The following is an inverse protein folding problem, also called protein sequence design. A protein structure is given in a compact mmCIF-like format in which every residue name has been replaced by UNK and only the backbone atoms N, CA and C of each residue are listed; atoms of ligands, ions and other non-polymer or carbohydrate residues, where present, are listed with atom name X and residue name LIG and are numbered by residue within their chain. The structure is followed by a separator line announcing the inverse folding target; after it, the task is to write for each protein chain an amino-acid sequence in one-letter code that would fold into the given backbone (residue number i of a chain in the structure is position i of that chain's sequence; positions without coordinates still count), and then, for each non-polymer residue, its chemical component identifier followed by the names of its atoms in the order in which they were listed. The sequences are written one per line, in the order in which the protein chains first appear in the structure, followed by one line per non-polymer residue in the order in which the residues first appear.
data_IF_258277577465
#
_entry.id   IF_258277577465
#
_cell.length_a   1.000
_cell.length_b   1.000
_cell.length_c   1.000
_cell.angle_alpha   90.00
_cell.angle_beta   90.00
_cell.angle_gamma   90.00
#
_symmetry.space_group_name_H-M   'P 1'
#
loop_
_entity.id
_entity.type
_entity.pdbx_description
1 polymer ?
#
# COMPACT_ATOMS: atom_id res chain seq x y z
N UNK A 1 -7.07 20.77 22.51
CA UNK A 1 -8.05 19.99 21.22
C UNK A 1 -6.80 19.68 20.25
N UNK A 2 -6.77 18.10 20.42
CA UNK A 2 -5.68 17.67 18.71
C UNK A 2 -6.17 17.44 18.06
N UNK A 3 -5.94 18.07 16.80
CA UNK A 3 -6.27 18.20 15.32
C UNK A 3 -5.52 16.98 14.93
N UNK A 4 -6.49 16.38 14.15
CA UNK A 4 -5.78 15.14 13.83
C UNK A 4 -5.60 16.02 11.75
N UNK A 5 -4.68 14.85 11.32
CA UNK A 5 -4.74 15.39 10.26
C UNK A 5 -5.30 14.88 9.11
N UNK A 6 -6.12 15.82 8.50
CA UNK A 6 -7.43 15.53 7.38
C UNK A 6 -6.71 16.01 5.98
N UNK A 7 -7.22 15.14 4.72
CA UNK A 7 -7.18 15.29 3.53
C UNK A 7 -8.68 15.31 3.25
N UNK A 8 -8.47 16.31 2.33
CA UNK A 8 -9.90 16.26 1.20
C UNK A 8 -9.20 15.73 -0.28
N UNK A 9 -10.80 15.26 -1.08
CA UNK A 9 -10.58 14.81 -2.70
C UNK A 9 -9.73 15.70 -3.52
N UNK A 10 -10.38 17.46 -3.51
CA UNK A 10 -9.59 18.26 -4.14
C UNK A 10 -8.56 18.70 -3.68
N UNK A 11 -7.79 18.22 -2.41
CA UNK A 11 -6.07 18.43 -2.73
C UNK A 11 -5.48 17.41 -3.04
N UNK A 12 -6.02 16.53 -3.19
CA UNK A 12 -5.25 15.19 -4.14
C UNK A 12 -4.74 16.34 -5.46
N UNK A 13 -3.54 15.46 -5.60
CA UNK A 13 -3.35 15.92 -7.30
C UNK A 13 -4.02 14.79 -8.00
N UNK A 14 -4.64 15.34 -9.69
CA UNK A 14 -5.57 14.59 -10.51
C UNK A 14 -4.75 13.42 -10.50
N UNK A 15 -5.18 11.79 -10.77
CA UNK A 15 -4.81 11.11 -11.02
C UNK A 15 -4.86 10.32 -12.15
N UNK A 16 -6.32 11.55 -12.55
CA UNK A 16 -6.35 11.03 -14.71
C UNK A 16 -4.96 11.71 -15.39
N UNK A 17 -4.46 12.87 -14.71
CA UNK A 17 -3.73 13.26 -15.46
C UNK A 17 -2.39 12.09 -16.40
N UNK A 18 -2.13 12.20 -17.41
CA UNK A 18 -0.98 11.19 -18.18
C UNK A 18 0.34 11.78 -17.90
N UNK A 19 0.25 12.72 -17.10
CA UNK A 19 1.48 13.53 -17.14
C UNK A 19 1.40 14.37 -16.02
N UNK A 20 2.75 14.30 -14.86
CA UNK A 20 2.39 15.16 -13.92
C UNK A 20 4.44 15.32 -13.50
N UNK A 21 4.11 16.44 -12.58
CA UNK A 21 5.88 16.61 -12.40
C UNK A 21 5.40 17.62 -10.59
N UNK A 22 6.13 17.13 -9.80
CA UNK A 22 6.46 18.22 -8.29
C UNK A 22 7.61 19.07 -8.48
N UNK A 23 7.53 20.01 -9.18
CA UNK A 23 9.28 21.13 -9.53
C UNK A 23 9.63 21.73 -7.87
N UNK A 24 9.16 21.28 -6.85
CA UNK A 24 9.55 21.53 -5.66
C UNK A 24 10.37 20.75 -5.13
N UNK A 25 10.28 19.41 -5.60
CA UNK A 25 11.36 18.53 -4.71
C UNK A 25 12.34 18.70 -4.59
N UNK A 26 13.17 17.69 -3.98
CA UNK A 26 14.66 17.59 -3.80
C UNK A 26 14.92 17.27 -5.47
N UNK A 27 14.79 16.35 -6.24
CA UNK A 27 15.19 16.41 -7.57
C UNK A 27 14.84 17.28 -8.22
N UNK A 28 14.32 18.26 -8.67
CA UNK A 28 14.21 19.39 -9.49
C UNK A 28 15.08 20.37 -9.02
N UNK A 29 15.29 20.53 -7.70
CA UNK A 29 16.34 21.75 -6.89
C UNK A 29 17.61 21.15 -7.06
N UNK A 30 17.91 20.01 -7.63
CA UNK A 30 19.41 19.33 -7.70
C UNK A 30 19.96 19.23 -8.83
N UNK A 31 19.18 18.95 -9.82
CA UNK A 31 19.01 18.69 -11.21
C UNK A 31 18.79 19.71 -12.27
N UNK A 32 18.02 21.01 -11.87
CA UNK A 32 17.66 21.83 -12.40
C UNK A 32 15.82 21.43 -13.44
N UNK A 33 15.34 22.85 -13.19
CA UNK A 33 13.89 22.60 -13.64
C UNK A 33 13.48 22.40 -14.85
N UNK A 34 14.68 21.89 -15.80
CA UNK A 34 14.01 22.11 -17.34
C UNK A 34 14.71 20.51 -17.18
N UNK A 35 15.35 19.82 -16.63
CA UNK A 35 15.73 18.46 -16.39
C UNK A 35 15.00 17.46 -16.85
N UNK A 36 14.62 16.34 -17.88
CA UNK A 36 13.76 15.62 -17.98
C UNK A 36 14.29 14.08 -17.13
N UNK A 37 13.08 13.42 -16.73
CA UNK A 37 12.98 12.19 -16.17
C UNK A 37 13.39 10.71 -17.39
N UNK A 38 14.27 10.04 -17.26
CA UNK A 38 14.56 9.09 -18.20
C UNK A 38 13.65 8.87 -19.07
N UNK A 39 13.68 8.59 -19.87
CA UNK A 39 11.91 8.29 -21.02
C UNK A 39 11.95 6.77 -20.72
N UNK A 40 10.17 6.75 -21.01
CA UNK A 40 10.09 5.33 -20.89
C UNK A 40 10.64 4.43 -22.36
N UNK A 41 11.11 4.76 -23.61
CA UNK A 41 11.33 3.67 -24.46
C UNK A 41 13.10 3.55 -23.12
N UNK A 42 13.84 4.17 -23.05
CA UNK A 42 14.77 4.27 -22.34
C UNK A 42 14.29 2.66 -21.04
N UNK A 43 13.49 2.80 -20.22
CA UNK A 43 13.46 2.36 -19.51
C UNK A 43 13.12 1.03 -19.60
N UNK A 44 12.34 0.43 -20.55
CA UNK A 44 11.83 -0.72 -21.21
C UNK A 44 12.75 -1.27 -21.84
N UNK A 45 14.11 -0.04 -22.30
CA UNK A 45 15.23 -1.24 -22.80
C UNK A 45 16.17 -1.77 -21.81
N UNK A 46 16.04 -1.06 -20.30
CA UNK A 46 16.67 -2.06 -19.41
C UNK A 46 16.12 -3.11 -18.71
N UNK A 47 14.77 -3.06 -18.95
CA UNK A 47 14.03 -4.42 -18.42
C UNK A 47 13.57 -5.46 -19.71
N UNK A 48 14.33 -6.19 -20.17
CA UNK A 48 13.75 -7.35 -21.41
C UNK A 48 12.65 -7.86 -21.02
N UNK A 49 12.67 -8.27 -19.89
CA UNK A 49 11.58 -9.64 -19.64
C UNK A 49 10.65 -8.54 -18.92
N UNK A 50 9.87 -7.71 -19.62
CA UNK A 50 8.89 -6.60 -18.41
C UNK A 50 7.68 -7.87 -18.04
N UNK A 51 7.98 -7.80 -16.58
CA UNK A 51 7.21 -7.88 -15.56
C UNK A 51 5.82 -7.05 -15.52
N UNK A 52 5.07 -7.40 -14.94
CA UNK A 52 3.08 -6.64 -14.56
C UNK A 52 3.99 -5.38 -13.45
N UNK A 53 5.14 -5.32 -13.13
CA UNK A 53 5.74 -4.37 -12.25
C UNK A 53 7.22 -4.06 -12.01
N UNK A 54 7.66 -3.52 -12.48
CA UNK A 54 9.39 -3.24 -12.65
C UNK A 54 9.38 -2.01 -11.48
N UNK A 55 11.12 -2.43 -11.36
CA UNK A 55 11.54 -1.31 -10.58
C UNK A 55 13.15 -0.97 -11.66
N UNK A 56 13.67 0.30 -11.85
CA UNK A 56 14.72 0.40 -11.86
C UNK A 56 15.42 1.70 -11.34
N UNK A 57 16.72 1.51 -11.20
CA UNK A 57 17.41 2.42 -10.21
C UNK A 57 18.96 3.28 -10.70
N UNK A 58 18.69 4.51 -10.65
CA UNK A 58 19.27 5.24 -11.13
C UNK A 58 20.14 6.18 -9.87
N UNK A 59 21.19 5.55 -9.39
CA UNK A 59 21.95 5.81 -8.20
C UNK A 59 22.59 7.46 -8.37
N UNK A 60 23.08 7.42 -9.49
CA UNK A 60 23.98 8.93 -9.75
C UNK A 60 22.65 10.21 -9.92
N UNK A 61 21.41 9.80 -9.95
CA UNK A 61 19.93 10.86 -10.25
C UNK A 61 19.73 10.59 -8.70
N UNK A 62 19.87 9.83 -7.82
CA UNK A 62 18.98 9.21 -6.60
C UNK A 62 17.81 9.10 -7.21
N UNK A 63 17.10 7.99 -8.24
CA UNK A 63 16.12 7.98 -8.85
C UNK A 63 15.23 6.90 -8.41
N UNK A 64 14.49 6.36 -8.17
CA UNK A 64 13.98 5.03 -8.77
C UNK A 64 12.74 5.23 -9.49
N UNK A 65 12.56 4.64 -10.27
CA UNK A 65 11.33 4.42 -11.51
C UNK A 65 10.88 2.81 -11.33
N UNK A 66 9.59 3.20 -10.68
CA UNK A 66 8.50 2.04 -10.61
C UNK A 66 7.82 2.03 -11.78
N UNK A 67 7.46 1.09 -12.67
CA UNK A 67 6.59 0.94 -13.90
C UNK A 67 6.27 -0.21 -14.50
N UNK A 68 5.09 -0.36 -14.59
CA UNK A 68 4.20 -1.78 -15.35
C UNK A 68 2.80 -1.13 -15.40
N UNK A 69 2.58 -2.75 -15.79
CA UNK A 69 0.47 -2.59 -16.19
C UNK A 69 -0.36 -2.40 -14.81
N UNK A 70 0.59 -3.07 -13.83
CA UNK A 70 -0.13 -2.88 -12.41
C UNK A 70 0.14 -1.51 -11.79
N UNK A 71 0.75 -0.96 -12.43
CA UNK A 71 1.50 0.17 -11.43
C UNK A 71 0.55 1.47 -11.55
N UNK A 72 -0.24 2.39 -10.80
CA UNK A 72 -1.30 2.87 -10.84
C UNK A 72 -0.77 4.17 -10.52
N UNK A 73 -1.46 5.44 -11.10
CA UNK A 73 -1.19 6.97 -10.53
C UNK A 73 -2.06 6.95 -8.69
N UNK A 74 -2.48 6.29 -7.98
CA UNK A 74 -3.01 5.55 -6.72
C UNK A 74 -1.90 5.43 -6.06
N UNK A 75 -0.49 4.62 -6.29
CA UNK A 75 0.35 4.67 -6.13
C UNK A 75 1.15 5.33 -5.46
N UNK A 76 1.28 6.76 -6.24
CA UNK A 76 1.92 7.92 -6.14
C UNK A 76 1.18 8.70 -5.62
N UNK A 77 -0.01 8.70 -5.98
CA UNK A 77 -1.06 9.22 -4.40
C UNK A 77 -0.68 9.30 -2.99
N UNK A 78 -1.02 7.74 -3.12
CA UNK A 78 -0.54 7.57 -1.52
C UNK A 78 0.86 8.00 -0.61
N UNK A 79 1.78 7.96 -1.55
CA UNK A 79 3.52 8.37 -1.64
C UNK A 79 2.94 9.99 -1.50
N UNK A 80 2.22 10.58 -2.03
CA UNK A 80 2.43 12.21 -1.71
C UNK A 80 1.82 12.45 -0.98
N UNK A 81 0.42 12.18 -0.17
CA UNK A 81 0.01 12.20 0.82
C UNK A 81 0.55 11.84 2.13
N UNK A 82 1.17 10.46 2.30
CA UNK A 82 1.77 10.27 3.52
C UNK A 82 2.86 10.78 3.96
N UNK A 83 3.74 11.06 2.84
CA UNK A 83 4.88 12.04 2.70
C UNK A 83 4.53 13.81 3.02
N UNK A 84 3.05 14.45 2.76
CA UNK A 84 2.90 15.67 3.27
C UNK A 84 2.07 16.09 4.59
N UNK A 85 1.47 14.69 4.53
CA UNK A 85 0.61 14.63 6.63
C UNK A 85 1.46 14.35 7.20
N UNK A 86 2.49 13.22 7.33
CA UNK A 86 3.37 12.62 8.11
C UNK A 86 4.87 13.10 8.32
N UNK A 87 5.64 13.56 7.05
CA UNK A 87 6.78 14.13 7.44
C UNK A 87 7.35 13.10 8.06
N UNK A 88 8.71 13.15 8.77
CA UNK A 88 9.17 12.34 9.18
C UNK A 88 8.87 10.99 10.31
N UNK A 89 7.53 11.55 10.60
CA UNK A 89 6.79 10.85 11.24
C UNK A 89 6.59 9.17 10.78
N UNK A 90 5.98 9.43 9.39
CA UNK A 90 6.04 8.40 8.62
C UNK A 90 6.98 8.19 7.27
N UNK A 91 7.81 7.50 7.54
CA UNK A 91 9.14 8.32 6.27
C UNK A 91 8.62 7.25 5.26
N UNK A 92 8.80 8.04 3.91
CA UNK A 92 8.08 7.53 2.63
C UNK A 92 9.03 8.34 1.27
N UNK A 93 9.66 8.13 0.31
CA UNK A 93 9.94 8.38 -0.78
C UNK A 93 9.33 9.82 -0.89
N UNK A 94 10.15 10.71 -1.41
CA UNK A 94 9.26 11.99 -2.02
C UNK A 94 9.10 11.67 -3.83
N UNK A 95 7.99 11.88 -3.97
CA UNK A 95 7.32 11.86 -5.13
C UNK A 95 7.48 12.46 -6.40
N UNK A 96 8.57 12.33 -7.38
CA UNK A 96 9.22 13.62 -7.82
C UNK A 96 8.10 13.52 -9.35
N UNK A 97 7.09 12.91 -9.64
CA UNK A 97 6.50 12.39 -10.59
C UNK A 97 5.80 11.61 -11.29
N UNK A 98 4.64 11.58 -12.32
CA UNK A 98 4.52 10.43 -13.11
C UNK A 98 4.02 10.74 -14.53
N UNK A 99 4.38 9.15 -15.38
CA UNK A 99 3.99 9.47 -16.88
C UNK A 99 2.66 8.11 -17.27
N UNK A 100 2.16 8.44 -17.87
CA UNK A 100 1.15 7.05 -18.42
C UNK A 100 0.98 7.25 -19.84
N UNK A 101 1.44 5.86 -20.15
CA UNK A 101 1.48 5.52 -21.79
C UNK A 101 -0.14 5.11 -21.49
N UNK A 102 -0.99 5.44 -22.89
CA UNK A 102 -1.78 4.82 -23.56
C UNK A 102 -1.48 4.17 -24.52
N UNK A 103 -1.72 2.83 -25.17
CA UNK A 103 -1.63 2.57 -26.56
C UNK A 103 -2.58 1.68 -26.24
N UNK A 104 -3.21 1.73 -27.42
CA UNK A 104 -4.34 1.13 -28.21
C UNK A 104 -3.92 -0.24 -28.25
N UNK A 105 -4.86 -0.96 -27.68
CA UNK A 105 -5.21 -2.13 -27.64
C UNK A 105 -4.37 -2.98 -26.55
N UNK A 106 -3.20 -2.17 -25.88
CA UNK A 106 -1.98 -2.69 -25.01
C UNK A 106 -2.65 -1.89 -23.33
N UNK A 107 -3.44 -1.44 -22.91
CA UNK A 107 -3.90 -1.18 -22.15
C UNK A 107 -3.18 0.26 -21.35
N UNK A 108 -3.73 0.55 -20.19
CA UNK A 108 -2.55 1.89 -19.27
C UNK A 108 -1.12 1.54 -19.06
N UNK A 109 -0.37 1.84 -19.00
CA UNK A 109 1.51 1.55 -18.22
C UNK A 109 1.84 2.65 -18.03
N UNK A 110 2.02 2.79 -16.41
CA UNK A 110 2.23 3.64 -15.24
C UNK A 110 3.62 3.67 -15.18
N UNK A 111 4.40 5.04 -15.20
CA UNK A 111 5.44 5.28 -14.50
C UNK A 111 5.61 5.97 -13.67
N UNK A 112 6.13 5.80 -12.41
CA UNK A 112 6.23 6.53 -11.11
C UNK A 112 7.90 7.19 -10.66
N UNK A 113 8.11 8.07 -10.90
CA UNK A 113 9.58 8.86 -10.59
C UNK A 113 9.41 9.24 -9.50
N UNK A 114 10.48 8.77 -8.10
CA UNK A 114 10.50 8.71 -6.81
C UNK A 114 12.01 8.71 -6.42
N UNK A 115 11.81 9.16 -5.20
CA UNK A 115 12.85 9.06 -4.67
C UNK A 115 13.93 7.69 -4.22
N UNK A 116 15.35 7.34 -4.35
CA UNK A 116 16.02 6.56 -4.09
C UNK A 116 16.04 6.81 -3.02
N UNK A 117 15.36 5.49 -1.98
CA UNK A 117 16.15 5.63 -0.58
C UNK A 117 16.65 4.40 -0.59
N UNK A 118 18.22 5.28 0.11
CA UNK A 118 19.52 3.86 0.06
C UNK A 118 19.24 3.04 1.42
N UNK A 119 19.39 1.82 1.55
CA UNK A 119 19.89 1.02 2.39
C UNK A 119 19.10 -0.47 2.36
N UNK A 120 19.66 -1.11 3.30
CA UNK A 120 18.68 -2.98 2.95
C UNK A 120 17.20 -2.56 3.46
N UNK A 121 16.68 -3.64 3.01
CA UNK A 121 15.31 -4.00 2.97
C UNK A 121 15.30 -4.30 5.04
N UNK A 122 14.12 -4.41 5.66
CA UNK A 122 14.29 -5.07 6.72
C UNK A 122 14.53 -6.76 6.34
N UNK A 123 14.00 -7.34 5.34
CA UNK A 123 13.93 -8.43 5.01
C UNK A 123 15.32 -9.14 4.67
N UNK A 124 15.73 -8.57 4.30
CA UNK A 124 17.27 -8.98 4.06
C UNK A 124 17.97 -8.79 5.31
N UNK A 125 18.01 -7.68 6.62
CA UNK A 125 18.22 -7.35 7.62
C UNK A 125 18.22 -8.41 8.80
N UNK A 126 16.86 -8.62 8.97
CA UNK A 126 15.87 -9.80 9.62
C UNK A 126 16.52 -10.50 10.01
N UNK A 127 17.10 -11.89 9.76
CA UNK A 127 18.46 -12.79 9.74
C UNK A 127 19.51 -12.33 11.21
N UNK A 128 19.67 -11.40 11.12
CA UNK A 128 21.07 -10.92 11.91
C UNK A 128 20.65 -10.15 12.82
N UNK A 129 19.11 -9.64 13.07
CA UNK A 129 19.06 -8.50 14.15
C UNK A 129 18.67 -9.14 15.49
N UNK A 130 19.19 -8.87 16.42
CA UNK A 130 18.76 -9.22 17.61
C UNK A 130 17.39 -9.19 17.79
N UNK A 131 17.20 -9.76 19.18
CA UNK A 131 15.59 -9.34 20.23
C UNK A 131 15.54 -7.64 20.33
N UNK A 132 16.49 -7.44 20.95
CA UNK A 132 16.13 -5.66 21.27
C UNK A 132 16.41 -5.01 19.68
N UNK A 133 17.12 -5.22 19.03
CA UNK A 133 16.41 -4.31 17.79
C UNK A 133 15.21 -4.95 16.68
N UNK A 134 14.73 -6.31 16.66
CA UNK A 134 13.35 -6.53 16.22
C UNK A 134 12.39 -5.82 17.44
N UNK A 135 12.88 -5.67 18.08
CA UNK A 135 12.03 -4.80 19.45
C UNK A 135 11.43 -3.40 19.00
N UNK A 136 12.59 -2.75 18.95
CA UNK A 136 13.03 -1.48 18.44
C UNK A 136 12.17 -1.32 17.21
N UNK A 137 12.49 -1.85 16.25
CA UNK A 137 11.74 -2.16 14.54
C UNK A 137 9.82 -2.13 14.94
N UNK A 138 9.65 -2.99 16.11
CA UNK A 138 8.52 -3.20 16.58
C UNK A 138 7.56 -1.91 16.73
N UNK A 139 8.34 -1.16 17.90
CA UNK A 139 8.12 -0.01 18.94
C UNK A 139 8.00 0.86 17.68
N UNK A 140 8.54 1.50 16.44
CA UNK A 140 8.89 2.68 16.04
C UNK A 140 7.43 1.84 14.40
N UNK A 141 7.32 0.63 14.45
CA UNK A 141 6.01 0.39 13.19
C UNK A 141 4.79 0.84 14.13
N UNK A 142 4.82 0.31 15.29
CA UNK A 142 3.52 0.32 16.44
C UNK A 142 3.19 2.61 15.92
N UNK A 143 4.36 2.94 16.32
CA UNK A 143 4.22 4.45 15.97
C UNK A 143 3.81 5.43 15.11
N UNK A 144 4.56 4.57 13.49
CA UNK A 144 4.17 4.89 12.57
C UNK A 144 2.71 3.97 12.25
N UNK A 145 2.34 3.49 12.38
CA UNK A 145 0.56 2.79 12.22
C UNK A 145 -0.11 3.84 12.75
N UNK A 146 -0.18 4.26 14.01
CA UNK A 146 -0.92 4.46 14.52
C UNK A 146 -1.00 5.71 14.37
N UNK A 147 0.04 6.76 14.03
CA UNK A 147 0.25 7.61 13.03
C UNK A 147 -0.90 7.98 11.63
N UNK A 148 -0.44 6.58 10.73
CA UNK A 148 -1.23 6.39 9.50
C UNK A 148 -2.66 6.89 9.91
N UNK A 149 -3.18 5.52 11.34
CA UNK A 149 -4.50 5.79 11.37
C UNK A 149 -4.86 6.50 11.95
N UNK A 150 -4.35 8.41 12.00
CA UNK A 150 -4.83 9.21 12.60
C UNK A 150 -5.50 9.88 11.82
N UNK A 151 -4.68 9.63 9.98
CA UNK A 151 -5.41 10.01 8.88
C UNK A 151 -7.09 10.22 9.31
N UNK A 152 -7.88 11.33 8.53
CA UNK A 152 -9.20 11.37 8.37
C UNK A 152 -9.87 11.55 6.98
N UNK A 153 -10.41 11.14 6.17
CA UNK A 153 -10.71 11.94 5.40
C UNK A 153 -11.52 12.70 5.39
N UNK A 154 -11.59 14.45 5.10
CA UNK A 154 -12.69 15.28 5.59
C UNK A 154 -13.70 15.45 4.88
N UNK A 155 -14.12 14.12 4.15
CA UNK A 155 -15.47 14.21 4.06
C UNK A 155 -16.60 13.52 4.88
N UNK A 156 -18.05 13.77 4.68
CA UNK A 156 -18.55 13.78 5.73
C UNK A 156 -18.97 12.15 5.74
N UNK A 157 -18.94 11.26 4.59
CA UNK A 157 -18.30 9.60 4.77
C UNK A 157 -17.68 9.14 4.32
N UNK A 158 -16.62 8.88 5.16
CA UNK A 158 -15.20 8.16 4.49
C UNK A 158 -15.80 6.68 3.98
N UNK A 159 -15.61 6.17 2.58
CA UNK A 159 -15.63 5.41 1.72
C UNK A 159 -14.58 4.51 2.42
N UNK A 160 -14.64 3.18 2.52
CA UNK A 160 -13.78 1.88 2.34
C UNK A 160 -12.83 1.89 0.93
N UNK A 161 -11.82 1.82 0.64
CA UNK A 161 -10.93 1.86 -0.55
C UNK A 161 -9.91 2.52 -0.95
N UNK A 162 -9.40 2.52 -2.07
CA UNK A 162 -8.50 3.56 -2.36
C UNK A 162 -8.49 4.73 -2.00
N UNK A 163 -7.32 5.95 -2.08
CA UNK A 163 -7.86 7.17 -1.43
C UNK A 163 -7.92 7.99 -2.99
N UNK A 164 -8.50 7.36 -3.53
CA UNK A 164 -8.81 8.12 -4.98
C UNK A 164 -10.19 7.68 -5.46
N UNK A 165 -11.11 7.15 -4.36
CA UNK A 165 -12.11 6.28 -4.15
C UNK A 165 -12.71 5.89 -5.82
N UNK A 166 -11.26 5.14 -6.44
CA UNK A 166 -11.50 4.51 -8.04
C UNK A 166 -11.19 3.00 -7.42
N UNK A 167 -11.23 2.33 -8.66
CA UNK A 167 -11.39 1.02 -8.54
C UNK A 167 -9.54 0.38 -7.77
N UNK A 168 -9.42 -0.74 -7.06
CA UNK A 168 -8.07 -0.55 -6.41
C UNK A 168 -7.47 -2.20 -6.78
N UNK A 169 -6.23 -2.40 -7.18
CA UNK A 169 -5.39 -3.62 -6.98
C UNK A 169 -5.50 -3.92 -5.35
N UNK A 170 -5.70 -5.48 -5.07
CA UNK A 170 -5.31 -5.96 -3.38
C UNK A 170 -4.81 -7.11 -3.73
N UNK A 171 -3.11 -7.19 -3.32
CA UNK A 171 -2.65 -8.69 -3.35
C UNK A 171 -3.16 -10.08 -2.60
N UNK A 172 -3.99 -9.80 -1.72
CA UNK A 172 -4.95 -11.22 -1.23
C UNK A 172 -6.12 -11.17 -2.64
N UNK A 173 -6.68 -10.52 -2.97
CA UNK A 173 -8.04 -10.50 -3.87
C UNK A 173 -7.64 -10.78 -5.19
N UNK A 174 -6.81 -10.86 -5.51
CA UNK A 174 -6.04 -11.43 -6.62
C UNK A 174 -7.12 -12.26 -7.84
N UNK A 175 -8.09 -12.87 -7.40
CA UNK A 175 -9.00 -13.28 -8.50
C UNK A 175 -10.24 -12.57 -8.63
N UNK A 176 -10.34 -11.56 -7.75
CA UNK A 176 -11.47 -10.44 -7.98
C UNK A 176 -10.72 -9.37 -8.76
N UNK A 177 -11.01 -8.74 -10.30
CA UNK A 177 -10.42 -7.96 -10.54
C UNK A 177 -9.87 -6.66 -10.24
N UNK A 178 -10.91 -5.98 -9.65
CA UNK A 178 -11.31 -4.79 -8.58
C UNK A 178 -11.99 -4.45 -7.47
N UNK A 179 -11.13 -4.31 -6.28
CA UNK A 179 -11.89 -3.70 -5.05
C UNK A 179 -12.61 -2.17 -5.65
N UNK A 180 -14.08 -2.34 -5.40
CA UNK A 180 -14.33 -1.05 -5.85
C UNK A 180 -14.73 0.18 -4.48
N UNK A 181 -15.10 0.92 -4.44
CA UNK A 181 -15.53 2.04 -2.92
C UNK A 181 -16.35 1.15 -2.26
N UNK A 182 -16.78 1.32 -1.12
CA UNK A 182 -17.62 0.55 -0.16
C UNK A 182 -17.76 2.13 0.00
N UNK A 183 -19.41 2.35 0.66
CA UNK A 183 -19.72 3.62 1.85
C UNK A 183 -20.00 2.63 3.22
N UNK A 184 -20.03 1.89 3.63
CA UNK A 184 -19.91 0.88 5.00
C UNK A 184 -19.21 -0.46 5.13
N UNK A 185 -18.80 -0.63 6.17
CA UNK A 185 -18.47 -1.76 6.88
C UNK A 185 -19.34 -2.95 6.44
N UNK A 186 -20.54 -2.77 6.48
CA UNK A 186 -21.90 -4.02 6.27
C UNK A 186 -21.36 -4.43 4.44
N UNK A 187 -21.57 -3.16 4.00
CA UNK A 187 -21.67 -3.32 1.96
C UNK A 187 -20.42 -4.09 1.83
N UNK A 188 -19.11 -3.67 2.71
CA UNK A 188 -18.14 -4.17 2.21
C UNK A 188 -17.45 -5.64 2.41
N UNK A 189 -17.98 -6.11 3.66
CA UNK A 189 -18.71 -7.44 4.44
C UNK A 189 -19.40 -8.29 3.86
N UNK A 190 -20.44 -7.87 3.11
CA UNK A 190 -21.48 -8.50 2.13
C UNK A 190 -20.65 -8.75 0.75
N UNK A 191 -20.14 -8.18 0.40
CA UNK A 191 -19.31 -7.99 -0.95
C UNK A 191 -17.95 -9.08 -0.33
N UNK A 192 -17.60 -9.01 0.22
CA UNK A 192 -16.28 -10.28 0.45
C UNK A 192 -17.33 -11.68 0.92
N UNK A 193 -18.26 -11.66 1.34
CA UNK A 193 -19.24 -12.73 1.82
C UNK A 193 -19.65 -13.35 0.48
N UNK A 194 -19.79 -12.62 -0.34
CA UNK A 194 -20.45 -12.90 -1.71
C UNK A 194 -19.31 -13.38 -2.80
N UNK A 195 -18.22 -12.75 -2.30
CA UNK A 195 -16.75 -13.18 -3.51
C UNK A 195 -16.44 -14.49 -3.61
N UNK A 196 -16.65 -15.04 -2.65
CA UNK A 196 -15.53 -16.40 -2.24
C UNK A 196 -17.01 -17.19 -2.50
N UNK A 197 -18.24 -17.44 -2.58
CA UNK A 197 -19.66 -17.70 -3.54
C UNK A 197 -19.23 -17.45 -4.52
N UNK A 198 -19.19 -16.62 -5.43
CA UNK A 198 -19.72 -15.66 -6.76
C UNK A 198 -19.24 -16.97 -7.76
N UNK A 199 -18.51 -17.98 -7.81
CA UNK A 199 -18.36 -18.59 -8.84
C UNK A 199 -19.54 -20.04 -8.92
N UNK A 200 -20.35 -20.33 -7.92
CA UNK A 200 -21.80 -21.10 -7.38
C UNK A 200 -22.98 -20.65 -8.14
N UNK A 201 -23.41 -21.66 -8.81
CA UNK A 201 -24.45 -21.19 -9.53
C UNK A 201 -25.67 -20.54 -8.31
N UNK A 202 -25.83 -20.52 -7.49
CA UNK A 202 -26.93 -20.34 -6.53
C UNK A 202 -25.57 -19.67 -5.42
N UNK A 203 -25.23 -18.55 -4.86
CA UNK A 203 -24.58 -18.23 -4.33
C UNK A 203 -25.33 -17.76 -2.90
N UNK A 204 -26.59 -17.29 -3.34
CA UNK A 204 -27.01 -17.21 -1.81
C UNK A 204 -28.02 -18.52 -1.52
N UNK A 205 -27.82 -19.40 -1.99
CA UNK A 205 -28.16 -20.64 -0.94
C UNK A 205 -26.85 -21.25 -0.23
N UNK A 206 -26.08 -21.01 -0.55
CA UNK A 206 -24.73 -20.78 0.07
C UNK A 206 -24.50 -20.00 1.60
N UNK A 207 -24.73 -21.13 2.86
CA UNK A 207 -24.99 -20.40 4.06
C UNK A 207 -23.34 -20.07 4.09
N UNK A 208 -22.95 -19.05 4.42
CA UNK A 208 -21.85 -17.87 5.09
C UNK A 208 -21.74 -18.09 6.19
N UNK A 209 -21.65 -18.54 7.49
CA UNK A 209 -21.43 -18.66 8.99
C UNK A 209 -20.06 -17.63 9.56
N UNK A 210 -18.91 -17.30 8.50
CA UNK A 210 -18.01 -16.69 8.69
C UNK A 210 -18.62 -14.99 8.45
N UNK A 211 -19.40 -14.62 8.55
CA UNK A 211 -19.93 -13.19 7.74
C UNK A 211 -20.13 -12.75 8.71
N UNK A 212 -21.15 -13.64 9.83
CA UNK A 212 -21.28 -12.64 11.06
C UNK A 212 -20.20 -12.38 12.20
N UNK A 213 -18.70 -13.43 11.38
CA UNK A 213 -17.41 -12.97 12.84
C UNK A 213 -17.31 -11.47 12.27
N UNK A 214 -17.74 -10.88 11.24
CA UNK A 214 -17.27 -9.30 10.66
C UNK A 214 -18.39 -8.19 11.73
N UNK A 215 -17.63 -7.41 12.28
CA UNK A 215 -17.89 -6.66 12.86
C UNK A 215 -18.77 -5.40 11.92
N UNK A 216 -19.39 -4.80 12.08
CA UNK A 216 -19.89 -3.98 10.68
C UNK A 216 -19.88 -2.39 11.19
N UNK A 217 -20.00 -3.00 12.43
CA UNK A 217 -19.33 -1.16 13.29
C UNK A 217 -18.01 -1.30 13.54
N UNK A 218 -17.45 0.01 14.01
CA UNK A 218 -15.74 0.13 13.80
C UNK A 218 -15.62 0.78 13.10
N UNK A 219 -14.39 1.40 13.48
CA UNK A 219 -13.53 2.48 13.19
C UNK A 219 -12.94 2.55 11.08
N UNK A 220 -12.75 3.25 10.35
CA UNK A 220 -12.18 2.73 9.01
C UNK A 220 -11.43 3.97 8.90
N UNK A 221 -9.90 3.30 8.85
CA UNK A 221 -8.95 3.84 9.31
C UNK A 221 -7.62 3.96 8.08
N UNK A 222 -6.54 4.42 7.56
CA UNK A 222 -5.85 4.55 6.84
C UNK A 222 -4.60 3.58 6.88
N UNK A 223 -4.54 2.80 5.67
CA UNK A 223 -3.84 1.51 6.21
C UNK A 223 -2.55 1.44 5.14
N UNK A 224 -1.51 0.90 5.29
CA UNK A 224 -0.43 0.71 4.19
C UNK A 224 -0.76 -0.44 2.98
N UNK A 225 -1.67 -1.71 3.96
CA UNK A 225 -2.25 -2.22 3.02
C UNK A 225 -1.51 -3.83 2.58
N UNK A 226 -0.21 -3.34 2.60
CA UNK A 226 1.14 -4.45 2.10
C UNK A 226 2.06 -4.15 3.45
N UNK A 227 1.87 -4.22 4.53
CA UNK A 227 3.16 -3.66 5.58
C UNK A 227 3.98 -5.29 5.59
N UNK A 228 4.86 -5.66 4.94
CA UNK A 228 5.92 -6.44 5.24
C UNK A 228 7.46 -6.02 5.27
N UNK A 229 8.06 -7.18 5.53
CA UNK A 229 9.52 -6.75 5.78
C UNK A 229 10.11 -6.29 4.40
N UNK A 230 9.81 -6.55 3.03
CA UNK A 230 10.49 -6.24 1.82
C UNK A 230 9.92 -4.94 1.66
N UNK A 231 8.90 -4.67 2.30
CA UNK A 231 8.47 -3.32 2.18
C UNK A 231 9.11 -1.74 2.72
N UNK A 232 9.83 -2.68 3.91
CA UNK A 232 10.33 -1.15 4.72
C UNK A 232 12.04 -1.36 4.37
N UNK A 233 12.63 -0.12 4.83
CA UNK A 233 13.96 -0.12 4.17
C UNK A 233 14.56 0.66 5.24
N UNK A 234 15.59 -0.08 6.17
CA UNK A 234 15.97 0.52 7.39
C UNK A 234 17.90 0.39 6.83
N UNK A 235 18.24 1.03 7.90
CA UNK A 235 19.36 1.65 7.88
C UNK A 235 20.60 0.48 7.57
N UNK A 236 21.80 0.72 7.16
CA UNK A 236 22.66 -0.36 6.85
C UNK A 236 23.65 -0.74 8.25
N UNK A 237 23.84 0.33 9.39
CA UNK A 237 24.93 0.47 10.46
C UNK A 237 23.32 0.28 11.84
N UNK A 238 24.22 -0.15 12.23
CA UNK A 238 23.39 0.34 14.00
C UNK A 238 23.44 1.31 14.63
N UNK A 239 22.50 1.92 15.14
CA UNK A 239 21.55 1.36 15.80
C UNK A 239 20.68 1.09 13.98
N UNK A 240 19.85 0.37 14.52
CA UNK A 240 18.34 -0.24 13.56
C UNK A 240 17.87 0.74 13.44
N UNK A 241 17.38 1.82 12.23
CA UNK A 241 16.32 2.37 12.15
C UNK A 241 15.42 2.52 10.94
N UNK A 242 14.16 2.59 10.39
CA UNK A 242 13.42 2.42 9.69
C UNK A 242 13.66 3.74 8.77
N UNK A 243 14.50 4.03 7.55
CA UNK A 243 14.43 4.89 6.76
C UNK A 243 13.56 5.21 5.72
N UNK A 244 12.63 4.01 5.53
CA UNK A 244 11.81 4.24 4.50
C UNK A 244 10.39 3.26 4.43
N UNK A 245 9.38 3.27 4.57
CA UNK A 245 8.05 2.45 3.91
C UNK A 245 7.81 2.85 2.45
N UNK A 246 7.63 1.43 1.80
CA UNK A 246 7.71 1.71 0.69
C UNK A 246 6.41 0.99 -0.21
N UNK A 247 6.09 0.85 -0.96
CA UNK A 247 5.02 -0.02 -2.07
C UNK A 247 3.79 0.33 -1.27
N UNK A 248 3.47 1.47 -1.97
CA UNK A 248 1.87 2.04 -1.45
C UNK A 248 0.84 1.47 -2.49
N UNK A 249 1.05 0.89 -3.11
CA UNK A 249 0.03 0.45 -4.36
C UNK A 249 -1.48 -0.08 -3.79
N UNK A 250 -1.42 -0.87 -2.53
CA UNK A 250 -2.57 -1.28 -1.99
C UNK A 250 -2.93 -0.28 -0.72
N UNK A 251 -2.73 0.52 -0.51
CA UNK A 251 -3.10 1.34 0.77
C UNK A 251 -4.22 2.64 0.50
N UNK A 252 -4.78 2.59 1.52
CA UNK A 252 -6.26 3.42 1.38
C UNK A 252 -6.76 2.92 2.74
N UNK A 253 -8.35 3.96 2.18
CA UNK A 253 -9.28 3.41 3.66
C UNK A 253 -9.55 2.02 4.07
N UNK A 254 -9.67 1.48 5.09
CA UNK A 254 -10.04 -0.08 5.35
C UNK A 254 -10.33 -0.03 6.61
N UNK A 255 -11.73 -0.99 7.37
CA UNK A 255 -11.62 -1.71 8.40
C UNK A 255 -10.33 -1.83 9.00
N UNK A 256 -10.40 -1.34 10.47
CA UNK A 256 -8.83 -1.01 11.26
C UNK A 256 -8.42 -2.80 11.84
N UNK A 257 -9.28 -3.91 11.67
CA UNK A 257 -8.48 -5.10 11.32
C UNK A 257 -7.74 -5.35 10.02
N UNK A 258 -8.16 -4.56 9.06
CA UNK A 258 -7.32 -5.09 7.70
C UNK A 258 -6.35 -5.49 7.21
N UNK A 259 -5.31 -4.15 7.78
CA UNK A 259 -3.86 -4.70 7.49
C UNK A 259 -3.21 -5.83 8.60
N UNK A 260 -4.21 -5.69 10.07
CA UNK A 260 -3.39 -6.88 10.83
C UNK A 260 -3.77 -8.23 10.06
N UNK A 261 -5.06 -8.49 9.39
CA UNK A 261 -5.47 -9.76 9.21
C UNK A 261 -4.34 -9.87 7.57
N UNK A 262 -3.92 -8.86 6.62
CA UNK A 262 -3.16 -9.08 5.68
C UNK A 262 -1.91 -9.15 5.82
N UNK A 263 -1.12 -8.40 6.79
CA UNK A 263 0.13 -8.69 7.72
C UNK A 263 0.18 -10.61 7.80
N UNK A 264 -0.64 -10.61 9.27
CA UNK A 264 -0.50 -12.47 9.10
C UNK A 264 -1.04 -13.04 7.74
N UNK A 265 -1.29 -12.50 7.22
CA UNK A 265 -2.18 -13.70 5.66
C UNK A 265 -0.81 -13.98 5.07
N UNK A 266 0.17 -12.81 4.52
CA UNK A 266 1.20 -13.02 3.90
C UNK A 266 2.44 -13.51 4.36
N UNK A 267 2.34 -13.54 6.14
CA UNK A 267 3.44 -14.10 6.77
C UNK A 267 3.63 -15.41 6.99
N UNK A 268 5.20 -15.75 7.06
CA UNK A 268 5.47 -17.37 7.58
C UNK A 268 4.67 -18.16 8.42
N UNK A 269 3.65 -18.73 8.91
CA UNK A 269 3.20 -18.85 10.09
C UNK A 269 4.48 -19.60 10.80
N UNK A 270 4.26 -19.07 12.30
CA UNK A 270 5.36 -19.98 13.20
C UNK A 270 6.62 -19.68 12.42
N UNK A 271 6.93 -18.23 11.94
CA UNK A 271 8.43 -17.74 11.86
C UNK A 271 8.48 -16.41 12.79
N UNK A 272 9.19 -15.53 13.62
CA UNK A 272 9.38 -14.60 14.14
C UNK A 272 8.43 -13.50 13.60
N UNK A 273 8.78 -13.05 12.51
CA UNK A 273 7.76 -11.99 11.73
C UNK A 273 6.10 -12.52 12.15
N UNK A 274 6.15 -13.12 12.12
CA UNK A 274 4.34 -13.37 12.29
C UNK A 274 4.13 -13.10 13.62
N UNK A 275 4.79 -13.37 15.13
CA UNK A 275 5.14 -13.19 15.99
C UNK A 275 4.95 -12.02 16.31
N UNK A 276 5.70 -11.32 15.57
CA UNK A 276 5.93 -9.43 16.07
C UNK A 276 4.48 -8.63 15.43
N UNK A 277 3.61 -9.44 14.53
CA UNK A 277 2.55 -8.43 14.12
C UNK A 277 2.28 -8.28 14.98
N UNK A 278 1.58 -9.03 16.03
CA UNK A 278 0.84 -8.56 17.38
C UNK A 278 1.66 -7.88 18.14
N UNK A 279 3.03 -7.46 18.03
CA UNK A 279 3.66 -6.13 18.38
C UNK A 279 3.53 -4.84 18.05
N UNK A 280 3.07 -4.55 16.77
CA UNK A 280 2.80 -3.20 15.80
C UNK A 280 1.37 -3.17 15.82
N UNK A 281 0.76 -3.89 15.77
CA UNK A 281 -0.65 -4.06 15.28
C UNK A 281 -1.83 -4.63 16.26
N UNK A 282 -2.67 -3.71 15.92
CA UNK A 282 -3.71 -4.36 17.45
C UNK A 282 -4.38 -5.85 16.40
N UNK A 283 -4.28 -6.38 17.17
CA UNK A 283 -5.45 -8.16 17.29
C UNK A 283 -6.48 -8.28 17.16
N UNK A 284 -6.98 -9.00 15.88
CA UNK A 284 -8.25 -9.44 15.63
C UNK A 284 -8.46 -10.42 14.68
N UNK A 285 -8.38 -11.50 16.16
CA UNK A 285 -7.98 -13.10 15.48
C UNK A 285 -9.34 -13.49 14.81
N UNK A 286 -10.61 -13.28 15.25
CA UNK A 286 -11.87 -13.56 14.61
C UNK A 286 -11.77 -12.67 13.19
N UNK A 287 -11.99 -11.70 13.33
CA UNK A 287 -11.63 -11.41 12.04
C UNK A 287 -10.62 -11.73 10.74
N UNK A 288 -9.69 -12.33 11.37
CA UNK A 288 -8.52 -13.14 10.29
C UNK A 288 -9.19 -14.57 10.27
N UNK A 289 -9.68 -14.91 11.18
CA UNK A 289 -10.05 -16.88 10.52
C UNK A 289 -11.09 -16.45 9.89
N UNK A 290 -12.13 -15.43 9.23
CA UNK A 290 -13.22 -15.15 8.52
C UNK A 290 -11.94 -14.81 7.22
N UNK A 291 -11.39 -13.73 7.21
CA UNK A 291 -10.19 -12.86 6.01
C UNK A 291 -9.31 -14.49 5.26
N UNK A 292 -8.78 -15.48 6.46
CA UNK A 292 -7.95 -16.63 5.69
C UNK A 292 -8.70 -17.29 5.09
N UNK A 293 -10.09 -18.05 6.03
CA UNK A 293 -10.78 -18.40 5.31
C UNK A 293 -11.34 -17.73 3.60
N UNK A 294 -11.63 -16.41 3.66
CA UNK A 294 -12.38 -15.89 2.43
C UNK A 294 -11.04 -15.77 1.49
N UNK A 295 -10.16 -15.27 1.80
CA UNK A 295 -9.01 -15.63 0.91
C UNK A 295 -8.55 -16.22 0.45
N UNK A 296 -8.25 -17.68 1.19
CA UNK A 296 -7.80 -19.14 0.65
C UNK A 296 -8.87 -19.75 -0.12
N UNK A 297 -10.48 -19.11 -0.06
CA UNK A 297 -11.44 -19.69 -1.04
C UNK A 297 -12.07 -19.23 -2.42
N UNK A 298 -11.31 -17.47 -2.35
CA UNK A 298 -11.79 -17.07 -3.51
C UNK A 298 -11.66 -17.24 -4.79
N UNK A 299 -12.69 -17.50 -5.34
CA UNK A 299 -12.20 -18.01 -6.96
C UNK A 299 -12.47 -19.85 -6.63
N UNK A 300 -12.29 -20.40 -6.08
CA UNK A 300 -11.81 -22.19 -5.86
C UNK A 300 -12.72 -22.62 -6.07
N UNK A 301 -14.05 -22.22 -5.64
CA UNK A 301 -15.46 -23.02 -6.18
C UNK A 301 -16.36 -22.06 -7.00
#
# INVERSE_FOLDING_TARGET
MTTYPKISLAELPDCSQLQMDFPDTAWFKTHGQTQQFPTHEHLLSLVPNDSHSNIVKFEDLSLAVKFGRHVTTTEAINIWVVRRMFQEAVPVPELYGWRVLEQEGKGRYVFIYMQLIQGPTLLERWPELSCADKQAICTDLRAMVSSLRSLQDSELQQMIGNICRGPGEDVCLKEILLLRPFPSRAEFHDWLSWSWRRRVPNPQSIPDPWRDLLPDNGPIVFTHGDLHRGNIIVSATSPIEIVAIIDWQSSGWYPDYWEYCKALFTAEWGKDWWDCIHQFLDSYPQEFETFDFYMRTNGIF
#
